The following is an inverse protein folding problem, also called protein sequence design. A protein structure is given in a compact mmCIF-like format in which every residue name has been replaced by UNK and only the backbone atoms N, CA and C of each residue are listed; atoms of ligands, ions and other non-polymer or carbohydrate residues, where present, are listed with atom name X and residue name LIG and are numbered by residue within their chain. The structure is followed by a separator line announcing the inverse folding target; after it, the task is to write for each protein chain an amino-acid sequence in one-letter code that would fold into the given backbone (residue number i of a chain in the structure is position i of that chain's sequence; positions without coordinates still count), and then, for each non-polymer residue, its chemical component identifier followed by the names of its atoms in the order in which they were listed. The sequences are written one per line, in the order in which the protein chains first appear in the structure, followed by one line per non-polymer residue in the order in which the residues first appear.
data_IF_800770034564
#
_entry.id   IF_800770034564
#
_cell.length_a   1.000
_cell.length_b   1.000
_cell.length_c   1.000
_cell.angle_alpha   90.00
_cell.angle_beta   90.00
_cell.angle_gamma   90.00
#
_symmetry.space_group_name_H-M   'P 1'
#
loop_
_entity.id
_entity.type
_entity.pdbx_description
1 polymer ?
#
# COMPACT_ATOMS: atom_id res chain seq x y z
N UNK A 1 9.78 -20.06 -17.25
CA UNK A 1 10.27 -18.91 -15.61
C UNK A 1 9.23 -18.90 -15.47
N UNK A 2 8.78 -18.98 -13.78
CA UNK A 2 7.43 -18.93 -13.66
C UNK A 2 7.08 -16.63 -13.45
N UNK A 3 5.92 -16.00 -13.72
CA UNK A 3 5.98 -14.63 -14.23
C UNK A 3 6.16 -14.24 -12.83
N UNK A 4 7.19 -13.01 -12.79
CA UNK A 4 7.50 -11.83 -11.44
C UNK A 4 6.48 -11.91 -11.07
N UNK A 5 5.66 -11.64 -9.96
CA UNK A 5 4.76 -10.92 -9.32
C UNK A 5 5.12 -9.20 -9.11
N UNK A 6 3.79 -8.28 -9.17
CA UNK A 6 4.06 -6.89 -9.37
C UNK A 6 3.89 -6.06 -8.03
N UNK A 7 3.98 -4.86 -7.94
CA UNK A 7 4.61 -4.25 -6.45
C UNK A 7 3.20 -3.14 -6.38
N UNK A 8 2.47 -2.90 -5.80
CA UNK A 8 1.24 -2.25 -5.85
C UNK A 8 1.75 -1.00 -4.79
N UNK A 9 1.52 0.08 -4.64
CA UNK A 9 1.56 0.53 -3.08
C UNK A 9 0.52 1.65 -2.78
N UNK A 10 -0.42 1.22 -2.29
CA UNK A 10 -1.53 2.37 -1.93
C UNK A 10 -1.47 3.13 -0.51
N UNK A 11 -1.45 4.70 -1.15
CA UNK A 11 -1.22 5.41 -0.14
C UNK A 11 -2.30 6.25 -0.09
N UNK A 12 -2.25 7.69 0.65
CA UNK A 12 -3.02 8.81 0.73
C UNK A 12 -3.36 9.06 2.58
N UNK A 13 -3.90 10.12 2.87
CA UNK A 13 -4.47 10.98 3.90
C UNK A 13 -4.99 9.91 5.22
N UNK A 14 -3.95 10.10 5.95
CA UNK A 14 -4.77 9.34 7.86
C UNK A 14 -6.22 9.68 7.24
N UNK A 15 -7.23 8.37 7.63
CA UNK A 15 -8.58 8.82 7.10
C UNK A 15 -9.62 8.34 6.17
N UNK A 16 -8.56 8.38 4.95
CA UNK A 16 -9.07 8.15 3.54
C UNK A 16 -9.76 6.93 3.49
N UNK A 17 -9.82 5.83 4.39
CA UNK A 17 -10.03 4.39 4.38
C UNK A 17 -9.32 3.48 3.15
N UNK A 18 -8.08 3.52 3.01
CA UNK A 18 -6.62 2.93 2.78
C UNK A 18 -7.02 1.40 3.24
N UNK A 19 -7.37 1.18 4.63
CA UNK A 19 -7.18 -0.32 5.25
C UNK A 19 -7.92 -1.16 5.20
N UNK A 20 -9.48 -0.55 4.72
CA UNK A 20 -11.08 -1.21 4.62
C UNK A 20 -10.75 -1.27 3.02
N UNK A 21 -10.58 -0.01 2.01
CA UNK A 21 -10.28 -0.95 0.46
C UNK A 21 -9.22 -2.23 0.21
N UNK A 22 -8.31 -1.81 0.93
CA UNK A 22 -7.11 -3.12 1.17
C UNK A 22 -7.93 -4.26 1.39
N UNK A 23 -7.86 -4.24 2.93
CA UNK A 23 -9.18 -5.70 3.19
C UNK A 23 -10.07 -6.24 2.55
N UNK A 24 -10.86 -5.39 1.85
CA UNK A 24 -11.77 -5.59 0.81
C UNK A 24 -11.40 -6.31 -0.36
N UNK A 25 -10.41 -5.56 -1.13
CA UNK A 25 -9.40 -6.26 -2.34
C UNK A 25 -9.12 -7.69 -1.79
N UNK A 26 -8.61 -7.74 -0.66
CA UNK A 26 -8.02 -8.83 -0.31
C UNK A 26 -8.52 -10.33 0.29
N UNK A 27 -9.72 -10.05 0.87
CA UNK A 27 -10.60 -10.96 1.03
C UNK A 27 -11.69 -11.23 -0.62
N UNK A 28 -11.82 -10.02 -0.87
CA UNK A 28 -12.70 -10.39 -2.79
C UNK A 28 -11.61 -11.59 -3.72
N UNK A 29 -10.29 -10.58 -3.67
CA UNK A 29 -9.12 -11.22 -4.58
C UNK A 29 -7.84 -11.98 -3.80
N UNK A 30 -8.24 -13.51 -3.79
CA UNK A 30 -6.84 -14.17 -3.04
C UNK A 30 -5.53 -14.38 -4.18
N UNK A 31 -5.36 -13.95 -5.06
CA UNK A 31 -4.54 -13.74 -5.53
C UNK A 31 -3.50 -12.14 -5.72
N UNK A 32 -3.96 -11.69 -4.60
CA UNK A 32 -3.17 -10.41 -4.35
C UNK A 32 -2.86 -10.76 -2.83
N UNK A 33 -1.68 -10.25 -1.94
CA UNK A 33 -1.28 -10.18 -0.61
C UNK A 33 -1.09 -8.95 -0.31
N UNK A 34 -1.31 -8.70 0.98
CA UNK A 34 -0.73 -7.81 1.77
C UNK A 34 1.02 -8.04 2.45
N UNK A 35 1.79 -7.02 1.90
CA UNK A 35 3.28 -6.83 2.83
C UNK A 35 3.39 -7.10 4.13
N UNK A 36 3.84 -7.68 4.85
CA UNK A 36 3.95 -7.53 6.17
C UNK A 36 5.32 -6.73 6.60
N UNK A 37 4.97 -5.57 7.06
CA UNK A 37 5.81 -4.35 7.49
C UNK A 37 6.31 -5.15 8.98
N UNK A 38 7.48 -4.41 9.19
CA UNK A 38 8.49 -4.70 10.14
C UNK A 38 8.49 -3.50 11.36
N UNK A 39 8.54 -3.86 12.26
CA UNK A 39 8.02 -2.81 13.46
C UNK A 39 8.79 -3.00 14.88
N UNK A 40 9.29 -1.93 16.03
CA UNK A 40 9.72 -2.00 16.79
C UNK A 40 8.98 -1.92 18.39
N UNK A 41 7.39 -1.98 17.65
CA UNK A 41 6.23 -2.46 18.45
C UNK A 41 6.08 -3.05 19.35
N UNK A 42 6.25 -3.53 20.56
CA UNK A 42 5.51 -4.80 20.95
C UNK A 42 4.43 -5.32 20.25
N UNK A 43 3.94 -6.70 19.75
CA UNK A 43 2.90 -7.22 19.31
C UNK A 43 1.72 -7.24 20.81
N UNK A 44 0.67 -7.02 20.47
CA UNK A 44 -0.88 -6.75 20.98
C UNK A 44 -1.02 -8.17 21.31
N UNK A 45 -2.05 -8.23 22.15
CA UNK A 45 -2.58 -9.81 22.36
C UNK A 45 -3.43 -10.05 21.13
N UNK A 46 -3.38 -11.23 20.44
CA UNK A 46 -3.74 -11.42 19.32
C UNK A 46 -2.84 -11.61 17.88
N UNK A 47 -1.93 -11.19 18.05
CA UNK A 47 -1.03 -10.90 16.84
C UNK A 47 0.72 -11.44 16.81
N UNK A 48 0.58 -11.91 15.81
CA UNK A 48 1.77 -13.14 15.56
C UNK A 48 2.62 -12.84 14.81
N UNK A 49 3.47 -12.70 14.97
CA UNK A 49 5.10 -12.43 13.95
C UNK A 49 5.11 -12.80 12.99
N UNK A 50 5.42 -12.12 11.84
CA UNK A 50 5.57 -12.78 10.39
C UNK A 50 4.26 -12.71 10.07
N UNK A 51 3.09 -12.42 10.40
CA UNK A 51 1.47 -12.45 9.96
C UNK A 51 1.13 -10.90 9.88
N UNK A 52 1.04 -10.34 11.25
CA UNK A 52 0.44 -9.51 11.45
C UNK A 52 1.82 -8.04 11.00
N UNK A 53 2.87 -8.49 11.94
CA UNK A 53 4.06 -7.74 11.61
C UNK A 53 5.18 -8.38 11.66
N UNK A 54 6.37 -8.30 11.15
CA UNK A 54 8.01 -8.70 11.91
C UNK A 54 8.10 -7.48 13.16
N UNK A 55 8.12 -8.70 14.21
CA UNK A 55 8.49 -7.83 15.31
C UNK A 55 9.81 -7.89 15.47
N UNK A 56 10.13 -6.63 15.95
CA UNK A 56 12.08 -6.99 16.12
C UNK A 56 12.04 -5.39 17.33
N UNK A 57 13.44 -5.58 18.15
CA UNK A 57 13.89 -4.40 18.89
C UNK A 57 14.43 -3.50 18.45
N UNK A 58 14.75 -1.97 19.18
CA UNK A 58 15.05 -1.36 18.19
C UNK A 58 16.38 -1.43 17.58
N UNK A 59 17.44 -1.89 18.17
CA UNK A 59 19.09 -2.40 17.77
C UNK A 59 18.59 -3.34 16.65
N UNK A 60 17.84 -4.36 16.52
CA UNK A 60 17.81 -4.97 15.14
C UNK A 60 17.37 -4.12 14.15
N UNK A 61 16.58 -2.26 14.83
CA UNK A 61 15.75 -1.95 13.61
C UNK A 61 16.97 -1.63 13.04
N UNK A 62 17.98 -0.94 13.88
CA UNK A 62 19.07 0.15 13.46
C UNK A 62 19.71 -0.95 12.63
N UNK A 63 20.32 -2.12 13.17
CA UNK A 63 21.25 -2.85 12.22
C UNK A 63 20.43 -2.59 10.58
N UNK A 64 19.05 -3.24 10.68
CA UNK A 64 18.65 -2.94 9.14
C UNK A 64 18.29 -1.76 8.61
N UNK A 65 18.34 -0.82 9.46
CA UNK A 65 18.66 0.63 8.46
C UNK A 65 20.01 0.88 7.73
N UNK A 66 21.15 0.75 8.76
CA UNK A 66 22.45 0.56 8.55
C UNK A 66 22.92 -0.68 7.22
N UNK A 67 22.28 -1.62 7.05
CA UNK A 67 22.18 -2.66 6.39
C UNK A 67 21.22 -1.96 4.88
N UNK A 68 20.71 -0.91 4.68
CA UNK A 68 19.80 -0.48 3.74
C UNK A 68 18.99 -1.50 3.43
N UNK A 69 18.33 -1.97 4.35
CA UNK A 69 17.32 -3.59 4.16
C UNK A 69 15.76 -3.49 3.96
N UNK A 70 15.48 -1.93 4.63
CA UNK A 70 14.08 -1.19 3.91
C UNK A 70 13.87 -0.95 2.60
N UNK A 71 13.18 -0.23 1.93
CA UNK A 71 12.22 -0.07 0.93
C UNK A 71 11.87 1.60 1.45
N UNK A 72 10.73 1.57 2.67
CA UNK A 72 11.09 2.63 3.40
C UNK A 72 10.84 2.58 4.52
N UNK A 73 11.48 3.19 5.66
CA UNK A 73 10.86 3.50 7.09
C UNK A 73 10.85 4.41 7.28
N UNK A 74 9.64 4.98 9.11
CA UNK A 74 9.37 5.74 9.41
C UNK A 74 9.30 5.61 11.13
N UNK A 75 9.38 6.54 11.84
CA UNK A 75 8.60 7.12 12.84
C UNK A 75 6.94 7.70 12.75
N UNK A 76 6.40 6.46 13.72
CA UNK A 76 5.21 6.68 13.92
C UNK A 76 4.95 6.54 15.63
N UNK A 77 4.45 7.68 15.87
CA UNK A 77 4.98 7.98 17.65
C UNK A 77 6.02 7.66 17.87
N UNK A 78 6.10 6.24 18.65
CA UNK A 78 6.93 6.05 20.11
C UNK A 78 7.67 4.59 18.71
N UNK A 79 7.47 4.44 18.25
CA UNK A 79 7.98 3.11 17.43
C UNK A 79 7.93 3.38 15.81
N UNK A 80 9.06 2.62 15.25
CA UNK A 80 9.38 2.61 13.85
C UNK A 80 8.93 1.10 13.03
N UNK A 81 8.45 1.64 11.92
CA UNK A 81 7.67 1.23 10.73
C UNK A 81 8.61 0.66 9.61
N UNK A 82 8.26 -0.26 8.71
CA UNK A 82 9.27 -0.32 7.50
C UNK A 82 8.72 -1.24 6.87
N UNK A 83 8.92 -1.38 5.53
CA UNK A 83 8.87 -2.31 4.84
C UNK A 83 10.16 -3.37 4.24
N UNK A 84 10.85 -4.18 4.62
CA UNK A 84 11.91 -5.27 4.43
C UNK A 84 11.91 -5.35 2.79
N UNK A 85 12.89 -5.19 2.28
CA UNK A 85 13.05 -5.07 0.39
C UNK A 85 13.38 -6.82 0.64
N UNK A 86 13.87 -7.73 1.58
CA UNK A 86 14.07 -9.22 1.17
C UNK A 86 12.80 -9.37 1.28
N UNK A 87 11.84 -9.36 2.17
CA UNK A 87 10.22 -9.90 2.37
C UNK A 87 9.41 -9.46 0.80
N UNK A 88 9.76 -8.58 0.64
CA UNK A 88 8.75 -8.04 -1.07
C UNK A 88 9.64 -8.53 -1.86
N UNK A 89 11.07 -9.06 -2.24
CA UNK A 89 11.35 -9.26 -3.12
C UNK A 89 10.88 -11.07 -3.16
N UNK A 90 11.01 -11.79 -2.25
CA UNK A 90 10.73 -13.13 -2.09
C UNK A 90 9.31 -13.55 -2.36
N UNK A 91 7.96 -12.69 -2.21
CA UNK A 91 7.16 -12.90 -2.39
C UNK A 91 6.91 -12.47 -3.89
N UNK A 92 7.31 -11.60 -4.87
CA UNK A 92 7.37 -10.95 -6.10
C UNK A 92 8.14 -12.07 -6.96
N UNK A 93 9.30 -12.83 -6.49
CA UNK A 93 9.69 -14.03 -6.92
C UNK A 93 9.03 -15.27 -7.18
N UNK A 94 7.72 -15.52 -6.52
CA UNK A 94 6.92 -16.51 -6.28
C UNK A 94 5.86 -15.92 -7.23
N UNK A 95 5.91 -14.69 -8.21
CA UNK A 95 5.05 -14.85 -8.42
C UNK A 95 3.18 -13.91 -8.15
N UNK A 96 3.12 -13.89 -6.42
CA UNK A 96 2.51 -13.10 -5.99
C UNK A 96 2.53 -11.31 -6.17
N UNK A 97 1.25 -10.89 -6.46
CA UNK A 97 1.15 -9.64 -6.86
C UNK A 97 0.50 -8.87 -5.03
N UNK A 98 1.62 -7.96 -4.79
CA UNK A 98 1.92 -7.55 -3.47
C UNK A 98 1.38 -5.89 -3.36
N UNK A 99 0.53 -6.00 -2.24
CA UNK A 99 0.14 -4.45 -1.96
C UNK A 99 1.28 -3.88 -0.74
N UNK A 100 1.39 -2.70 -0.74
CA UNK A 100 2.11 -1.86 0.77
C UNK A 100 0.79 -1.24 0.59
N UNK A 101 0.40 -1.24 1.94
CA UNK A 101 -0.08 -0.24 2.50
C UNK A 101 0.36 1.09 3.37
N UNK A 102 1.10 1.56 3.06
CA UNK A 102 1.78 2.68 3.61
C UNK A 102 1.17 4.43 3.69
N UNK A 103 2.05 5.47 4.51
CA UNK A 103 2.07 6.79 4.66
C UNK A 103 2.78 6.93 3.04
N UNK A 104 2.23 8.02 2.55
CA UNK A 104 3.01 9.04 1.79
C UNK A 104 4.25 9.29 1.44
N UNK A 105 5.01 9.54 2.58
CA UNK A 105 6.10 9.75 2.25
C UNK A 105 7.23 8.64 2.28
N UNK A 106 6.36 7.00 3.19
CA UNK A 106 7.30 6.01 2.25
C UNK A 106 6.68 5.36 1.34
N UNK A 107 5.71 5.55 0.86
CA UNK A 107 5.24 5.80 -0.42
C UNK A 107 6.53 5.67 -1.69
N UNK A 108 6.36 7.48 -1.48
CA UNK A 108 7.34 8.82 -2.34
C UNK A 108 8.89 7.97 -2.39
N UNK A 109 8.96 6.97 -1.30
CA UNK A 109 10.45 6.33 -1.16
C UNK A 109 10.76 4.96 -1.86
N UNK A 110 9.64 4.46 -1.53
CA UNK A 110 9.26 3.00 -2.64
C UNK A 110 9.07 3.61 -3.99
N UNK A 111 8.49 4.59 -4.47
CA UNK A 111 8.34 5.24 -6.36
C UNK A 111 9.31 4.91 -6.72
N UNK A 112 10.43 6.01 -5.93
CA UNK A 112 11.76 6.45 -6.07
C UNK A 112 13.41 5.21 -6.51
N UNK A 113 12.85 4.13 -5.57
CA UNK A 113 13.76 3.24 -5.28
C UNK A 113 13.06 2.21 -6.55
N UNK A 114 11.90 1.88 -6.80
CA UNK A 114 11.26 0.80 -7.55
C UNK A 114 11.04 1.59 -8.66
N UNK A 115 11.04 1.64 -9.79
CA UNK A 115 10.25 2.74 -10.88
C UNK A 115 9.42 1.82 -11.36
N UNK A 116 9.11 -0.06 -10.79
CA UNK A 116 8.43 -0.48 -11.97
C UNK A 116 7.13 -0.81 -10.67
N UNK A 117 6.81 -0.40 -8.81
CA UNK A 117 6.03 -0.43 -8.38
C UNK A 117 5.07 0.67 -9.17
N UNK A 118 3.77 0.58 -8.48
CA UNK A 118 2.46 1.03 -8.97
C UNK A 118 1.81 1.58 -7.85
N UNK A 119 2.16 3.16 -7.63
CA UNK A 119 1.76 4.06 -6.93
C UNK A 119 0.01 4.54 -7.24
N UNK A 120 -0.43 3.90 -6.08
CA UNK A 120 -2.12 4.25 -5.95
C UNK A 120 -2.46 5.22 -4.89
N UNK A 121 -3.07 6.62 -4.99
CA UNK A 121 -3.66 6.99 -4.19
C UNK A 121 -4.86 7.51 -3.92
N UNK A 122 -5.16 7.22 -2.47
CA UNK A 122 -6.72 7.51 -2.02
C UNK A 122 -6.80 8.77 -1.30
N UNK A 123 -7.60 8.87 -2.05
CA UNK A 123 -8.26 10.58 -1.67
C UNK A 123 -9.54 10.74 -1.08
N UNK A 124 -10.12 10.86 0.18
CA UNK A 124 -11.36 11.28 0.36
C UNK A 124 -11.94 12.39 -0.76
N UNK A 125 -13.55 12.35 -0.16
CA UNK A 125 -14.07 13.23 -1.61
C UNK A 125 -13.82 14.43 -1.31
N UNK A 126 -13.82 14.90 -0.34
CA UNK A 126 -13.80 16.39 0.53
C UNK A 126 -12.84 16.40 1.93
N UNK A 127 -12.73 18.02 2.58
CA UNK A 127 -11.81 18.02 3.71
C UNK A 127 -12.95 17.69 4.38
N UNK A 128 -14.39 17.70 4.27
CA UNK A 128 -15.87 17.87 5.14
C UNK A 128 -15.90 16.04 5.70
N UNK A 129 -15.46 15.38 4.62
CA UNK A 129 -16.00 14.02 4.81
C UNK A 129 -14.49 13.56 5.14
N UNK A 130 -13.16 13.64 5.37
CA UNK A 130 -12.45 13.22 6.15
C UNK A 130 -12.43 13.67 7.38
N UNK A 131 -12.74 15.00 7.88
CA UNK A 131 -12.79 15.56 9.21
C UNK A 131 -13.84 14.53 9.74
N UNK A 132 -15.22 14.28 9.34
CA UNK A 132 -15.99 13.26 9.81
C UNK A 132 -15.05 12.09 10.35
N UNK A 133 -14.40 11.23 9.24
CA UNK A 133 -14.46 9.70 9.41
C UNK A 133 -13.01 9.77 10.61
N UNK A 134 -12.29 10.78 10.73
CA UNK A 134 -11.26 11.45 11.68
C UNK A 134 -12.19 11.08 13.15
N UNK A 135 -13.02 12.04 13.06
CA UNK A 135 -13.51 12.48 14.43
C UNK A 135 -14.30 10.89 14.46
N UNK A 136 -14.82 10.14 13.85
CA UNK A 136 -15.82 8.79 13.98
C UNK A 136 -15.14 7.19 14.65
N UNK A 137 -13.65 7.75 14.34
CA UNK A 137 -12.46 6.37 15.38
C UNK A 137 -12.32 7.05 16.39
N UNK A 138 -13.16 7.59 17.23
CA UNK A 138 -13.14 8.23 18.34
C UNK A 138 -11.66 7.95 19.37
N UNK A 139 -10.69 7.73 18.35
CA UNK A 139 -9.25 7.01 19.19
C UNK A 139 -8.32 8.15 18.72
N UNK A 140 -8.94 9.61 18.63
CA UNK A 140 -7.83 10.63 18.20
C UNK A 140 -8.43 12.18 18.90
N UNK A 141 -7.30 12.12 19.47
CA UNK A 141 -7.87 14.14 20.42
C UNK A 141 -8.09 15.02 18.93
N UNK A 142 -8.22 16.05 19.43
CA UNK A 142 -9.12 17.45 18.88
C UNK A 142 -7.98 18.04 18.22
N UNK A 143 -6.72 18.24 19.08
CA UNK A 143 -5.66 18.64 18.74
C UNK A 143 -5.04 17.72 17.40
N UNK A 144 -4.86 16.48 17.56
CA UNK A 144 -4.50 15.30 16.55
C UNK A 144 -4.78 15.59 15.42
N UNK A 145 -6.28 15.76 15.78
CA UNK A 145 -7.14 15.95 14.17
C UNK A 145 -7.16 16.60 13.15
N UNK A 146 -6.92 18.09 14.05
CA UNK A 146 -6.76 19.57 13.49
C UNK A 146 -4.96 19.65 13.06
N UNK A 147 -4.09 18.43 13.77
CA UNK A 147 -2.84 18.98 12.72
C UNK A 147 -2.73 18.06 11.94
N UNK A 148 -3.40 16.70 11.76
CA UNK A 148 -3.69 16.21 10.23
C UNK A 148 -4.56 16.74 9.18
N UNK A 149 -5.70 17.44 9.84
CA UNK A 149 -6.62 18.26 8.90
C UNK A 149 -5.68 18.93 8.15
N UNK A 150 -4.69 19.63 8.92
CA UNK A 150 -3.62 20.67 7.94
C UNK A 150 -2.56 20.10 7.11
N UNK A 151 -2.35 19.25 7.25
CA UNK A 151 -1.19 18.25 6.54
C UNK A 151 -2.08 17.37 5.32
N UNK A 152 -2.94 17.30 5.35
CA UNK A 152 -3.65 17.03 4.34
C UNK A 152 -3.46 17.44 2.80
N UNK A 153 -3.07 18.80 3.15
CA UNK A 153 -2.89 19.90 2.00
C UNK A 153 -1.77 19.44 1.08
N UNK A 154 -0.86 19.18 1.87
CA UNK A 154 0.64 19.24 1.54
C UNK A 154 0.58 17.24 1.24
N UNK A 155 0.08 16.58 1.89
CA UNK A 155 -0.04 15.12 1.29
C UNK A 155 -1.03 15.11 -0.02
N UNK A 156 -2.29 15.63 -0.06
CA UNK A 156 -2.92 15.39 -1.62
C UNK A 156 -2.04 16.00 -2.51
N UNK A 157 -1.11 17.45 -2.44
CA UNK A 157 -0.54 18.00 -3.16
C UNK A 157 0.56 16.96 -3.78
N UNK A 158 1.01 15.91 -3.10
CA UNK A 158 1.93 14.66 -3.52
C UNK A 158 1.00 13.62 -4.74
N UNK A 159 -0.36 13.65 -5.22
CA UNK A 159 -1.00 12.59 -5.72
C UNK A 159 -0.56 13.02 -7.31
N UNK A 160 0.05 13.83 -7.40
CA UNK A 160 0.47 14.02 -8.79
C UNK A 160 1.78 13.18 -9.02
N UNK A 161 2.80 12.47 -8.10
CA UNK A 161 3.53 11.69 -8.31
C UNK A 161 2.96 9.93 -8.39
N UNK A 162 1.93 9.63 -8.04
CA UNK A 162 1.25 8.25 -8.22
C UNK A 162 0.38 8.57 -9.62
N UNK A 163 0.93 7.18 -10.08
CA UNK A 163 -0.15 6.75 -11.29
C UNK A 163 -1.73 6.72 -11.50
N UNK A 164 -1.73 6.22 -10.10
CA UNK A 164 -3.27 6.29 -10.13
C UNK A 164 -4.19 6.90 -8.77
N UNK A 165 -5.28 7.52 -8.50
CA UNK A 165 -5.83 8.62 -8.02
C UNK A 165 -7.01 7.41 -7.68
N UNK A 166 -7.74 7.09 -6.50
CA UNK A 166 -8.97 6.67 -6.10
C UNK A 166 -9.64 7.43 -4.95
N UNK A 167 -11.02 8.39 -5.63
CA UNK A 167 -11.41 8.78 -5.00
C UNK A 167 -12.66 8.13 -3.96
N UNK A 168 -12.11 7.83 -2.52
CA UNK A 168 -13.04 6.57 -1.75
C UNK A 168 -14.41 7.82 -1.35
N UNK A 169 -15.57 7.51 -1.44
CA UNK A 169 -16.47 8.12 -1.44
C UNK A 169 -17.23 7.76 -0.21
N UNK A 170 -18.64 8.54 0.17
CA UNK A 170 -18.87 8.37 1.28
C UNK A 170 -20.06 7.49 1.10
N UNK A 171 -20.38 6.25 1.90
CA UNK A 171 -20.97 5.76 1.36
C UNK A 171 -22.62 6.27 1.97
N UNK A 172 -22.88 7.09 2.46
CA UNK A 172 -24.19 8.23 2.87
C UNK A 172 -24.78 8.99 1.27
N UNK A 173 -23.00 9.25 0.31
CA UNK A 173 -23.91 9.37 -0.78
C UNK A 173 -23.60 9.34 -2.13
N UNK A 174 -23.14 7.61 -1.83
CA UNK A 174 -22.59 7.07 -2.87
C UNK A 174 -23.12 5.13 -2.02
N UNK A 175 -23.80 4.35 -2.51
CA UNK A 175 -24.20 2.90 -1.72
C UNK A 175 -22.77 2.74 -2.49
N UNK A 176 -22.76 1.61 -1.64
CA UNK A 176 -21.26 0.55 -2.31
C UNK A 176 -20.07 1.09 -2.31
N UNK A 177 -19.84 2.67 -2.00
CA UNK A 177 -18.56 3.53 -2.18
C UNK A 177 -17.48 2.62 -1.61
N UNK A 178 -17.20 1.46 -1.20
CA UNK A 178 -16.27 0.69 -0.85
C UNK A 178 -16.17 -0.04 -1.57
N UNK A 179 -16.96 -1.01 -2.39
CA UNK A 179 -16.97 -1.69 -3.09
C UNK A 179 -16.50 -1.09 -4.68
N UNK A 180 -16.93 -0.42 -4.70
CA UNK A 180 -16.53 0.61 -6.12
C UNK A 180 -15.12 0.85 -5.92
N UNK A 181 -14.81 1.50 -4.90
CA UNK A 181 -13.19 1.84 -4.49
C UNK A 181 -12.36 0.58 -4.72
N UNK A 182 -12.87 -0.52 -4.22
CA UNK A 182 -12.28 -1.88 -4.18
C UNK A 182 -12.01 -2.21 -5.63
N UNK A 183 -12.85 -2.28 -6.54
CA UNK A 183 -13.36 -2.86 -7.69
C UNK A 183 -12.12 -1.93 -8.51
N UNK A 184 -12.23 -0.26 -8.35
CA UNK A 184 -11.03 0.11 -8.97
C UNK A 184 -9.68 -0.68 -8.69
N UNK A 185 -9.40 -0.37 -7.65
CA UNK A 185 -8.02 -0.91 -7.05
C UNK A 185 -7.42 -2.21 -8.16
N UNK A 186 -9.08 -2.99 -7.82
CA UNK A 186 -8.50 -4.52 -8.38
C UNK A 186 -8.62 -4.16 -9.97
N UNK A 187 -9.14 -3.21 -10.46
CA UNK A 187 -9.08 -2.96 -12.16
C UNK A 187 -7.50 -2.48 -12.57
N UNK A 188 -6.89 -1.53 -11.34
CA UNK A 188 -6.05 -1.28 -11.60
C UNK A 188 -4.61 -2.51 -11.63
N UNK A 189 -4.77 -3.52 -10.84
CA UNK A 189 -3.89 -4.47 -10.76
C UNK A 189 -3.97 -5.34 -12.32
N UNK A 190 -5.18 -5.73 -12.65
CA UNK A 190 -5.45 -6.67 -13.53
C UNK A 190 -5.14 -5.81 -15.11
N UNK A 191 -5.45 -4.30 -15.21
CA UNK A 191 -4.87 -3.56 -16.07
C UNK A 191 -3.34 -3.23 -16.39
N UNK A 192 -2.86 -3.50 -15.20
CA UNK A 192 -1.23 -3.35 -14.77
C UNK A 192 -0.72 -4.65 -15.44
N UNK A 193 -1.27 -6.13 -15.37
CA UNK A 193 -1.33 -7.71 -15.75
C UNK A 193 -0.98 -7.85 -16.91
N UNK A 194 -2.32 -6.90 -18.03
CA UNK A 194 -2.25 -6.59 -19.20
C UNK A 194 -1.42 -6.12 -19.78
N UNK A 195 -0.47 -5.01 -19.30
CA UNK A 195 0.75 -4.03 -20.00
C UNK A 195 1.85 -5.33 -20.49
N UNK A 196 1.92 -4.81 -22.39
CA UNK A 196 2.94 -5.58 -23.18
C UNK A 196 3.93 -6.09 -22.37
N UNK A 197 4.46 -4.90 -21.58
CA UNK A 197 5.66 -5.05 -20.73
C UNK A 197 5.66 -6.54 -20.13
N UNK A 198 4.68 -6.84 -19.26
CA UNK A 198 4.47 -7.96 -18.40
C UNK A 198 3.93 -9.03 -19.70
N UNK A 199 4.03 -9.24 -20.59
CA UNK A 199 3.62 -10.11 -21.87
C UNK A 199 4.32 -10.54 -22.41
N UNK A 200 5.80 -10.23 -22.84
CA UNK A 200 6.75 -9.90 -23.61
C UNK A 200 7.19 -11.82 -23.82
N UNK A 201 7.69 -12.35 -22.64
CA UNK A 201 8.06 -14.09 -22.37
C UNK A 201 6.94 -14.61 -23.48
N UNK A 202 5.24 -14.61 -22.82
CA UNK A 202 4.34 -15.28 -23.37
C UNK A 202 4.30 -15.01 -24.94
N UNK A 203 4.50 -13.79 -25.25
CA UNK A 203 4.54 -13.53 -26.82
C UNK A 203 5.81 -14.05 -27.67
N UNK A 204 6.76 -13.54 -27.01
CA UNK A 204 8.36 -14.30 -27.07
C UNK A 204 8.00 -16.03 -27.36
N UNK A 205 7.48 -17.03 -26.48
CA UNK A 205 7.40 -18.05 -26.25
C UNK A 205 6.41 -18.00 -27.63
N UNK A 206 5.60 -17.94 -27.56
CA UNK A 206 4.43 -18.12 -28.83
C UNK A 206 4.54 -18.09 -30.15
N UNK A 207 5.34 -16.60 -30.42
CA UNK A 207 6.27 -16.36 -31.52
C UNK A 207 7.20 -17.68 -32.03
N UNK A 208 7.90 -18.16 -31.46
CA UNK A 208 8.67 -19.10 -31.17
C UNK A 208 8.17 -20.22 -31.90
N UNK A 209 7.19 -20.44 -31.06
CA UNK A 209 6.06 -22.24 -31.40
C UNK A 209 5.73 -21.72 -32.85
N UNK A 210 5.16 -20.93 -33.12
CA UNK A 210 4.28 -20.29 -34.39
C UNK A 210 4.95 -20.57 -35.43
N UNK A 211 6.23 -20.05 -35.09
CA UNK A 211 7.38 -20.64 -36.10
C UNK A 211 8.14 -21.27 -36.56
N UNK A 212 8.01 -22.70 -36.03
CA UNK A 212 8.09 -23.83 -35.75
C UNK A 212 7.51 -24.95 -36.38
#
# INVERSE_FOLDING_TARGET
MAKRGMLFVISGPAGAGKSEIVKNVLKKHPDVSLSVSCTTRAPRPGEIDGVHYHFVDDARFDELVKENAFYEWAHVHQNRYGTLKSVVQKQLEKGNDLILEIDVQGCLQVLEQDPSAVGIFVCPPSRENLEKRLRARGTESEESIRVRLNNVAGEVATAYKYDYVIIHQDWKDVPDALEIASDEVYSIINAKRCEKANRCDFLDALTKELRA
#
